data_IF_630840789050
#
_entry.id   IF_630840789050
#
_cell.length_a   1.000
_cell.length_b   1.000
_cell.length_c   1.000
_cell.angle_alpha   90.00
_cell.angle_beta   90.00
_cell.angle_gamma   90.00
#
_symmetry.space_group_name_H-M   'P 1'
#
loop_
_entity.id
_entity.type
_entity.pdbx_description
1 polymer ?
#
# COMPACT_ATOMS: atom_id res chain seq x y z
N UNK A 1 20.79 6.21 -28.92
CA UNK A 1 21.59 6.22 -27.91
C UNK A 1 20.71 5.87 -26.98
N UNK A 2 20.14 4.42 -26.25
CA UNK A 2 19.64 4.17 -25.43
C UNK A 2 20.69 4.57 -24.05
N UNK A 3 19.35 4.99 -23.34
CA UNK A 3 19.36 5.44 -21.62
C UNK A 3 19.59 3.84 -20.94
N UNK A 4 20.53 3.81 -20.50
CA UNK A 4 21.14 2.14 -19.90
C UNK A 4 20.74 3.22 -18.36
N UNK A 5 19.26 2.52 -17.92
CA UNK A 5 18.94 2.75 -16.64
C UNK A 5 19.67 2.33 -15.63
N UNK A 6 20.29 4.23 -14.41
CA UNK A 6 20.79 3.53 -13.87
C UNK A 6 20.51 1.92 -12.75
N UNK A 7 21.59 1.02 -12.73
CA UNK A 7 21.95 -0.03 -11.94
C UNK A 7 21.33 0.08 -10.64
N UNK A 8 21.46 1.78 -9.64
CA UNK A 8 21.64 1.55 -8.23
C UNK A 8 20.03 2.37 -8.44
N UNK A 9 19.41 2.94 -9.15
CA UNK A 9 17.84 3.05 -9.09
C UNK A 9 17.31 1.26 -9.00
N UNK A 10 17.83 0.68 -10.36
CA UNK A 10 17.20 -0.58 -10.11
C UNK A 10 17.47 -1.42 -9.15
N UNK A 11 18.12 -1.58 -8.40
CA UNK A 11 18.48 -1.53 -6.84
C UNK A 11 17.86 -1.41 -6.39
N UNK A 12 17.21 -0.02 -6.17
CA UNK A 12 16.14 0.66 -5.22
C UNK A 12 14.96 0.35 -5.44
N UNK A 13 14.70 0.31 -7.06
CA UNK A 13 12.84 -0.29 -6.90
C UNK A 13 12.50 -1.64 -6.67
N UNK A 14 13.43 -2.76 -7.09
CA UNK A 14 13.57 -3.71 -6.61
C UNK A 14 13.41 -4.11 -5.04
N UNK A 15 14.27 -3.85 -4.23
CA UNK A 15 14.00 -3.55 -2.68
C UNK A 15 12.60 -3.09 -2.50
N UNK A 16 11.93 -1.91 -3.35
CA UNK A 16 11.07 -1.70 -2.99
C UNK A 16 9.74 -2.21 -2.97
N UNK A 17 9.90 -3.38 -4.10
CA UNK A 17 8.79 -4.21 -4.13
C UNK A 17 8.94 -5.75 -3.23
N UNK A 18 10.11 -5.83 -3.18
CA UNK A 18 10.64 -6.93 -2.03
C UNK A 18 9.98 -6.69 -0.53
N UNK A 19 10.42 -5.26 -0.03
CA UNK A 19 9.46 -4.81 0.84
C UNK A 19 8.51 -4.89 0.84
N UNK A 20 7.63 -4.38 -0.10
CA UNK A 20 5.89 -4.42 -0.45
C UNK A 20 5.50 -5.83 -0.26
N UNK A 21 6.15 -6.99 -1.08
CA UNK A 21 5.74 -8.43 -1.25
C UNK A 21 5.56 -8.63 0.09
N UNK A 22 6.76 -8.40 1.20
CA UNK A 22 7.05 -9.03 2.63
C UNK A 22 5.64 -8.69 3.31
N UNK A 23 5.21 -6.73 3.15
CA UNK A 23 4.94 -6.42 4.22
C UNK A 23 3.11 -6.87 3.54
N UNK A 24 2.81 -7.00 2.54
CA UNK A 24 1.41 -7.86 2.26
C UNK A 24 1.29 -8.83 2.33
N UNK A 25 2.35 -9.76 2.36
CA UNK A 25 2.22 -11.20 2.97
C UNK A 25 1.76 -10.93 4.56
N UNK A 26 2.15 -10.42 5.30
CA UNK A 26 2.41 -10.22 6.65
C UNK A 26 1.22 -9.62 7.01
N UNK A 27 0.43 -8.53 6.38
CA UNK A 27 -1.16 -8.37 6.32
C UNK A 27 -1.84 -9.37 6.28
N UNK A 28 -1.67 -10.32 4.98
CA UNK A 28 -3.28 -11.20 4.56
C UNK A 28 -2.57 -12.13 5.37
N UNK A 29 -1.55 -13.00 6.13
CA UNK A 29 -1.45 -13.83 7.58
C UNK A 29 -2.12 -13.25 8.60
N UNK A 30 -2.07 -12.26 9.18
CA UNK A 30 -2.51 -11.55 10.18
C UNK A 30 -3.78 -11.75 9.85
N UNK A 31 -4.80 -10.60 8.61
CA UNK A 31 -6.23 -10.83 8.29
C UNK A 31 -6.70 -12.02 7.97
N UNK A 32 -5.98 -13.45 7.83
CA UNK A 32 -6.50 -14.74 7.97
C UNK A 32 -6.79 -15.56 9.68
N UNK A 33 -6.12 -15.06 9.96
CA UNK A 33 -5.74 -15.46 11.66
C UNK A 33 -7.39 -14.41 12.56
N UNK A 34 -7.68 -13.26 11.90
CA UNK A 34 -8.58 -12.55 12.75
C UNK A 34 -9.89 -13.62 12.72
N UNK A 35 -10.35 -13.39 14.28
CA UNK A 35 -11.74 -13.69 14.22
C UNK A 35 -12.90 -12.56 14.52
N UNK A 36 -14.00 -12.68 14.36
CA UNK A 36 -15.14 -11.77 13.70
C UNK A 36 -14.98 -10.63 14.93
N UNK A 37 -15.20 -10.91 16.19
CA UNK A 37 -14.58 -9.90 16.63
C UNK A 37 -13.47 -9.34 17.09
N UNK A 38 -12.68 -9.53 16.44
CA UNK A 38 -11.05 -8.96 15.94
C UNK A 38 -11.26 -7.93 15.40
N UNK A 39 -12.10 -7.92 13.91
CA UNK A 39 -12.88 -7.22 12.61
C UNK A 39 -13.34 -5.99 13.17
N UNK A 40 -14.06 -5.78 14.32
CA UNK A 40 -14.48 -4.94 15.03
C UNK A 40 -13.87 -4.40 15.70
N UNK A 41 -13.11 -4.30 16.40
CA UNK A 41 -11.91 -3.77 17.67
C UNK A 41 -11.77 -3.01 16.69
N UNK A 42 -11.86 -1.59 17.27
CA UNK A 42 -11.19 -0.15 17.02
C UNK A 42 -9.33 -0.33 17.20
N UNK A 43 -8.85 0.34 15.96
CA UNK A 43 -7.86 0.65 15.89
C UNK A 43 -6.68 1.95 16.94
N UNK A 44 -5.85 1.52 16.56
CA UNK A 44 -4.62 2.64 17.85
C UNK A 44 -4.77 3.70 16.53
N UNK A 45 -5.24 3.94 15.43
CA UNK A 45 -5.17 5.16 15.07
C UNK A 45 -6.02 6.52 15.26
N UNK A 46 -5.37 7.70 15.92
CA UNK A 46 -6.10 8.70 15.84
C UNK A 46 -6.89 9.51 14.85
N UNK A 47 -8.29 9.85 14.59
CA UNK A 47 -8.92 10.11 13.29
C UNK A 47 -8.13 11.52 13.77
N UNK A 48 -8.32 11.98 12.43
CA UNK A 48 -7.50 13.54 12.37
C UNK A 48 -8.69 14.45 12.60
N UNK A 49 -9.81 14.23 13.11
CA UNK A 49 -11.24 14.91 13.48
C UNK A 49 -11.37 13.68 14.80
N UNK A 50 -11.34 14.61 15.96
CA UNK A 50 -11.59 14.00 17.20
C UNK A 50 -12.53 13.88 17.59
N UNK A 51 -13.42 14.28 17.16
CA UNK A 51 -15.08 14.39 17.11
C UNK A 51 -15.25 12.70 16.51
N UNK A 52 -14.99 12.36 15.38
CA UNK A 52 -14.99 11.06 15.25
C UNK A 52 -14.47 9.56 15.64
N UNK A 53 -15.50 8.51 15.65
CA UNK A 53 -14.75 7.47 16.36
C UNK A 53 -13.62 6.87 15.53
N UNK A 54 -12.76 5.96 16.25
CA UNK A 54 -11.49 5.27 16.07
C UNK A 54 -12.23 4.06 14.93
N UNK A 55 -11.40 4.15 13.69
CA UNK A 55 -11.67 2.69 12.51
C UNK A 55 -11.73 2.11 13.29
N UNK A 56 -12.33 0.60 13.04
CA UNK A 56 -12.57 -0.69 13.29
C UNK A 56 -10.82 -1.16 12.29
N UNK A 57 -11.26 -2.63 12.91
CA UNK A 57 -10.06 -3.32 11.92
C UNK A 57 -10.82 -3.28 10.50
N UNK A 58 -11.57 -3.54 10.04
CA UNK A 58 -12.16 -3.92 9.32
C UNK A 58 -12.38 -2.39 8.40
N UNK A 59 -12.65 -1.60 9.02
CA UNK A 59 -12.58 -0.31 8.22
C UNK A 59 -11.35 -0.12 7.00
N UNK A 60 -10.42 -0.12 8.48
CA UNK A 60 -8.62 -0.23 8.18
C UNK A 60 -8.48 -1.03 7.16
N UNK A 61 -9.26 -2.65 6.95
CA UNK A 61 -9.15 -3.29 5.77
C UNK A 61 -9.55 -3.07 4.68
N UNK A 62 -10.35 -2.31 4.31
CA UNK A 62 -11.21 -1.63 3.35
C UNK A 62 -10.12 -0.67 2.45
N UNK A 63 -9.45 0.28 3.44
CA UNK A 63 -8.64 1.47 3.23
C UNK A 63 -7.20 0.82 2.20
N UNK A 64 -6.68 -0.48 2.73
CA UNK A 64 -5.80 -1.56 1.83
C UNK A 64 -6.42 -1.91 0.35
N UNK A 65 -7.91 -2.51 0.80
CA UNK A 65 -8.45 -3.22 -0.84
C UNK A 65 -8.35 -2.14 -1.80
N UNK A 66 -9.37 -0.90 -1.63
CA UNK A 66 -9.28 0.30 -2.46
C UNK A 66 -7.76 1.07 -2.62
N UNK A 67 -6.67 0.91 -2.02
CA UNK A 67 -5.34 1.12 -2.49
C UNK A 67 -4.76 0.47 -3.14
N UNK A 68 -4.84 -0.81 -3.08
CA UNK A 68 -4.40 -1.94 -3.89
C UNK A 68 -5.05 -1.92 -5.38
N UNK A 69 -6.28 -1.54 -5.24
CA UNK A 69 -7.09 -1.68 -6.51
C UNK A 69 -6.66 -0.72 -7.44
N UNK A 70 -6.47 0.77 -6.58
CA UNK A 70 -6.07 1.99 -7.14
C UNK A 70 -4.79 1.87 -7.85
N UNK A 71 -3.94 0.76 -7.32
CA UNK A 71 -2.48 0.71 -7.58
C UNK A 71 -2.40 0.13 -8.95
N UNK A 72 -3.30 -1.44 -8.92
CA UNK A 72 -4.03 -1.94 -9.94
C UNK A 72 -4.33 -1.30 -10.69
N UNK A 73 -5.11 -0.47 -10.90
CA UNK A 73 -6.05 0.38 -12.11
C UNK A 73 -4.84 0.74 -13.11
N UNK A 74 -4.12 1.68 -12.00
CA UNK A 74 -2.79 2.93 -12.49
C UNK A 74 -1.70 2.03 -13.37
N UNK A 75 -1.41 0.54 -12.92
CA UNK A 75 -0.89 -0.34 -13.82
C UNK A 75 -1.02 -1.14 -14.58
N UNK A 76 -2.52 -1.39 -15.14
CA UNK A 76 -3.24 -1.89 -16.47
C UNK A 76 -3.71 -0.62 -17.53
N UNK A 77 -3.05 0.60 -17.53
CA UNK A 77 -3.18 2.07 -18.30
C UNK A 77 -1.94 2.32 -18.03
N UNK A 78 -0.66 1.98 -18.57
CA UNK A 78 0.37 2.55 -18.96
C UNK A 78 0.23 3.55 -19.76
N UNK A 79 0.18 5.18 -19.20
CA UNK A 79 0.04 6.02 -20.22
C UNK A 79 1.73 6.42 -20.69
N UNK A 80 1.93 6.93 -21.76
CA UNK A 80 3.61 7.15 -22.19
C UNK A 80 3.62 8.26 -21.58
N UNK A 81 4.64 8.72 -20.84
CA UNK A 81 5.97 9.80 -20.57
C UNK A 81 5.07 10.79 -19.20
N UNK A 82 4.68 9.55 -18.08
CA UNK A 82 4.72 9.94 -16.69
C UNK A 82 6.18 9.35 -16.68
N UNK A 83 7.05 10.02 -16.36
CA UNK A 83 8.17 9.75 -15.49
C UNK A 83 7.51 9.46 -13.76
N UNK A 84 7.49 7.93 -13.69
CA UNK A 84 7.16 7.63 -12.24
C UNK A 84 7.61 9.26 -11.46
N UNK A 85 6.22 9.66 -10.88
CA UNK A 85 6.44 11.24 -9.95
C UNK A 85 7.29 10.45 -9.30
N UNK A 86 8.84 10.84 -8.90
CA UNK A 86 9.63 10.95 -8.39
C UNK A 86 9.67 12.42 -7.69
N UNK A 87 8.75 12.14 -6.29
CA UNK A 87 9.02 13.34 -5.77
C UNK A 87 10.26 13.48 -4.19
N UNK A 88 11.33 12.81 -5.08
CA UNK A 88 12.49 13.10 -4.10
C UNK A 88 12.67 14.25 -4.14
N UNK A 89 12.60 15.96 -3.41
CA UNK A 89 13.08 16.94 -3.33
C UNK A 89 14.64 17.02 -2.87
#
# INVERSE_FOLDING_TARGET
MAERGDPAATGSYQRAIDTLDAELRGLEAVFRGLSGKDWEAPTKLNPIDSTLPHWTVFELAGHFDISIGLARMLMAAPQEGQPGRDRTS
#
